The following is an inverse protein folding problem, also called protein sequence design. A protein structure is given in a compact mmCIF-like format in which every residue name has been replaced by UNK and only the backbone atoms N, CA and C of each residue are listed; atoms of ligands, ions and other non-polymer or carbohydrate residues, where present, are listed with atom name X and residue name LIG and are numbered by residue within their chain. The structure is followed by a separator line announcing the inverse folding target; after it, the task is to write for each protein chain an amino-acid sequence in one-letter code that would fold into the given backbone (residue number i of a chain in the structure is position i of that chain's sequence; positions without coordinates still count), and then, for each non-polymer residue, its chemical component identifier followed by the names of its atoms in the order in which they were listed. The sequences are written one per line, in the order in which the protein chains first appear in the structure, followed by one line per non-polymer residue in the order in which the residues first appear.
data_IF_497495543293
#
_entry.id   IF_497495543293
#
_cell.length_a   1.000
_cell.length_b   1.000
_cell.length_c   1.000
_cell.angle_alpha   90.00
_cell.angle_beta   90.00
_cell.angle_gamma   90.00
#
_symmetry.space_group_name_H-M   'P 1'
#
loop_
_entity.id
_entity.type
_entity.pdbx_description
1 polymer ?
#
# COMPACT_ATOMS: atom_id res chain seq x y z
N UNK A 1 39.96 38.88 19.55
CA UNK A 1 38.93 38.50 18.47
C UNK A 1 39.22 37.85 17.82
N UNK A 2 40.47 37.03 17.51
CA UNK A 2 41.10 35.97 16.67
C UNK A 2 40.52 34.62 16.86
N UNK A 3 40.28 34.29 18.06
CA UNK A 3 39.61 32.67 18.69
C UNK A 3 38.33 32.89 17.98
N UNK A 4 37.46 33.83 18.50
CA UNK A 4 35.68 34.02 18.45
C UNK A 4 35.37 34.17 16.81
N UNK A 5 36.23 34.31 16.07
CA UNK A 5 36.43 34.03 14.58
C UNK A 5 36.66 32.58 13.91
N UNK A 6 37.60 32.17 14.74
CA UNK A 6 37.74 30.98 14.35
C UNK A 6 36.54 29.97 14.84
N UNK A 7 36.36 30.14 16.00
CA UNK A 7 35.46 29.18 16.27
C UNK A 7 33.92 29.13 15.53
N UNK A 8 33.41 30.61 15.19
CA UNK A 8 32.44 30.44 14.14
C UNK A 8 32.63 30.08 12.83
N UNK A 9 33.56 29.74 12.10
CA UNK A 9 33.95 28.70 10.69
C UNK A 9 33.61 27.38 11.14
N UNK A 10 34.32 26.97 12.32
CA UNK A 10 34.16 25.46 12.72
C UNK A 10 32.67 24.78 12.89
N UNK A 11 31.94 25.95 13.25
CA UNK A 11 30.78 25.98 13.98
C UNK A 11 29.37 26.02 12.64
N UNK A 12 29.76 26.90 11.60
CA UNK A 12 29.40 26.93 10.20
C UNK A 12 29.59 25.54 9.35
N UNK A 13 30.53 25.12 9.59
CA UNK A 13 31.72 23.90 8.67
C UNK A 13 30.84 22.24 9.07
N UNK A 14 30.30 22.41 10.33
CA UNK A 14 29.70 21.67 10.86
C UNK A 14 28.28 21.68 10.76
N UNK A 15 27.58 22.68 10.77
CA UNK A 15 26.15 22.92 10.12
C UNK A 15 26.31 22.27 8.96
N UNK A 16 27.09 22.89 7.53
CA UNK A 16 26.93 22.14 6.27
C UNK A 16 26.92 20.97 5.98
N UNK A 17 27.52 20.97 6.81
CA UNK A 17 28.15 19.05 6.76
C UNK A 17 26.72 17.91 7.15
N UNK A 18 26.21 18.62 8.14
CA UNK A 18 24.95 18.34 8.22
C UNK A 18 24.34 18.10 7.26
N UNK A 19 23.48 19.61 6.86
CA UNK A 19 22.83 19.87 5.85
C UNK A 19 22.83 18.87 4.51
N UNK A 20 23.88 18.39 4.45
CA UNK A 20 24.64 17.74 3.19
C UNK A 20 24.56 16.91 3.45
N UNK A 21 24.56 16.01 4.63
CA UNK A 21 24.26 14.64 5.05
C UNK A 21 22.89 14.04 4.80
N UNK A 22 22.11 15.19 5.72
CA UNK A 22 20.52 15.16 5.13
C UNK A 22 19.81 15.21 3.99
N UNK A 23 20.45 15.90 3.38
CA UNK A 23 19.77 16.07 2.28
C UNK A 23 20.47 15.11 1.16
N UNK A 24 21.61 14.35 1.31
CA UNK A 24 21.83 12.89 0.32
C UNK A 24 21.52 11.88 0.94
N UNK A 25 20.85 11.60 2.65
CA UNK A 25 20.00 10.72 2.93
C UNK A 25 18.45 10.61 2.45
N UNK A 26 18.34 12.09 2.34
CA UNK A 26 16.88 12.34 1.79
C UNK A 26 16.68 11.69 0.46
N UNK A 27 17.40 12.50 -0.51
CA UNK A 27 17.86 12.05 -1.73
C UNK A 27 17.90 10.35 -2.00
N UNK A 28 18.73 9.36 -1.52
CA UNK A 28 18.58 8.08 -1.65
C UNK A 28 17.76 7.41 -0.99
N UNK A 29 16.68 8.03 0.05
CA UNK A 29 15.59 6.89 0.29
C UNK A 29 14.34 7.55 -0.95
N UNK A 30 14.63 8.75 -1.14
CA UNK A 30 13.64 8.68 -2.18
C UNK A 30 13.69 8.06 -3.92
N UNK A 31 15.01 7.80 -3.99
CA UNK A 31 15.49 7.10 -4.96
C UNK A 31 15.03 5.54 -4.71
N UNK A 32 15.28 5.03 -3.58
CA UNK A 32 14.90 4.22 -3.30
C UNK A 32 13.31 3.70 -3.38
N UNK A 33 12.13 4.10 -2.64
CA UNK A 33 10.86 4.45 -2.42
C UNK A 33 10.40 4.40 -4.03
N UNK A 34 11.26 5.07 -4.81
CA UNK A 34 10.61 5.41 -6.61
C UNK A 34 11.03 4.45 -7.29
N UNK A 35 12.50 3.24 -6.54
CA UNK A 35 12.23 1.71 -7.37
C UNK A 35 11.33 0.55 -6.50
N UNK A 36 11.47 0.82 -5.40
CA UNK A 36 10.27 -0.22 -4.92
C UNK A 36 9.06 -0.27 -5.56
N UNK A 37 8.22 1.33 -5.82
CA UNK A 37 6.87 1.81 -6.21
C UNK A 37 7.42 0.79 -7.74
N UNK A 38 8.08 1.39 -8.75
CA UNK A 38 8.09 0.65 -9.73
C UNK A 38 7.54 -0.84 -10.02
N UNK A 39 9.02 -1.33 -9.07
CA UNK A 39 8.48 -2.67 -8.98
C UNK A 39 7.46 -3.12 -8.18
N UNK A 40 6.78 -2.82 -7.63
CA UNK A 40 5.08 -2.97 -7.81
C UNK A 40 4.16 -2.67 -8.07
N UNK A 41 4.52 -1.78 -9.12
CA UNK A 41 3.72 -1.22 -10.26
C UNK A 41 3.94 -2.39 -11.18
N UNK A 42 5.22 -3.03 -11.97
CA UNK A 42 5.31 -3.92 -12.44
C UNK A 42 4.92 -5.73 -12.05
N UNK A 43 4.94 -6.21 -11.02
CA UNK A 43 4.45 -7.14 -10.36
C UNK A 43 3.29 -7.22 -10.02
N UNK A 44 2.17 -6.02 -9.78
CA UNK A 44 0.80 -6.05 -9.68
C UNK A 44 -0.22 -6.72 -10.52
N UNK A 45 0.67 -6.83 -12.07
CA UNK A 45 -0.39 -7.06 -13.14
C UNK A 45 -0.07 -8.72 -13.29
N UNK A 46 1.05 -9.16 -12.86
CA UNK A 46 1.65 -10.49 -12.74
C UNK A 46 0.81 -11.49 -11.13
N UNK A 47 0.39 -10.70 -10.02
CA UNK A 47 -0.48 -10.94 -9.21
C UNK A 47 -1.65 -11.06 -9.49
N UNK A 48 -2.60 -10.13 -10.38
CA UNK A 48 -3.37 -10.42 -10.99
C UNK A 48 -3.69 -11.31 -11.66
N UNK A 49 -2.90 -11.38 -12.68
CA UNK A 49 -3.36 -12.62 -13.30
C UNK A 49 -3.63 -14.20 -12.70
N UNK A 50 -2.15 -14.33 -11.88
CA UNK A 50 -2.55 -15.33 -10.61
C UNK A 50 -3.80 -15.65 -9.92
N UNK A 51 -4.43 -14.08 -9.28
CA UNK A 51 -5.14 -14.50 -8.70
C UNK A 51 -6.37 -14.24 -9.50
N UNK A 52 -6.43 -14.59 -10.98
CA UNK A 52 -7.62 -14.50 -11.74
C UNK A 52 -7.58 -16.27 -11.91
N UNK A 53 -6.33 -16.85 -12.12
CA UNK A 53 -6.16 -18.11 -12.22
C UNK A 53 -6.75 -18.92 -10.86
N UNK A 54 -6.56 -18.21 -10.27
CA UNK A 54 -6.15 -19.23 -8.13
C UNK A 54 -7.00 -17.77 -7.60
N UNK A 55 -8.05 -17.66 -7.11
CA UNK A 55 -8.84 -16.39 -6.47
C UNK A 55 -8.28 -16.85 -5.06
N UNK A 56 -8.05 -17.90 -4.45
CA UNK A 56 -7.65 -18.09 -3.43
C UNK A 56 -6.07 -18.60 -2.98
N UNK A 57 -5.43 -18.15 -4.00
CA UNK A 57 -3.98 -18.44 -3.64
C UNK A 57 -3.17 -17.45 -2.83
N UNK A 58 -2.92 -17.81 -1.57
CA UNK A 58 -2.70 -16.73 -0.59
C UNK A 58 -1.45 -16.63 -0.37
N UNK A 59 -0.55 -16.75 -1.41
CA UNK A 59 0.89 -16.11 -1.66
C UNK A 59 0.27 -14.98 -2.47
N UNK A 60 -0.16 -14.87 -4.06
CA UNK A 60 -0.52 -13.86 -4.30
C UNK A 60 -1.40 -13.07 -3.45
N UNK A 61 -2.53 -13.22 -2.63
CA UNK A 61 -3.42 -12.50 -1.87
C UNK A 61 -2.35 -11.56 -0.61
N UNK A 62 -1.40 -12.22 -0.06
CA UNK A 62 -0.86 -11.73 0.90
C UNK A 62 0.28 -10.93 0.24
N UNK A 63 0.77 -10.95 -0.55
CA UNK A 63 2.11 -9.85 -1.06
C UNK A 63 1.24 -8.98 -2.07
N UNK A 64 -0.12 -8.72 -2.37
CA UNK A 64 -1.13 -7.89 -2.99
C UNK A 64 -1.06 -6.99 -1.80
N UNK A 65 -1.66 -7.56 -0.27
CA UNK A 65 -2.10 -6.51 0.90
C UNK A 65 -0.76 -5.82 1.35
N UNK A 66 0.80 -6.42 0.90
CA UNK A 66 2.02 -5.87 1.25
C UNK A 66 2.27 -4.41 0.47
N UNK A 67 1.43 -4.83 -0.56
CA UNK A 67 2.00 -3.54 -1.93
C UNK A 67 0.80 -2.66 -1.39
N UNK A 68 -0.12 -2.90 -1.14
CA UNK A 68 -1.01 -1.54 -0.60
C UNK A 68 -0.85 -0.84 0.52
N UNK A 69 -0.54 -1.93 1.76
CA UNK A 69 0.05 -0.64 2.73
C UNK A 69 1.13 -0.75 2.50
N UNK A 70 2.36 -0.69 1.25
CA UNK A 70 3.27 0.40 1.34
C UNK A 70 3.19 1.33 0.49
N UNK A 71 2.15 1.27 -0.49
CA UNK A 71 1.80 2.26 -1.80
C UNK A 71 0.65 2.24 -1.49
N UNK A 72 -0.42 3.31 -0.94
CA UNK A 72 -1.62 3.48 -0.59
C UNK A 72 -2.42 3.68 -1.94
N UNK A 73 -1.57 4.06 -3.24
CA UNK A 73 -1.93 4.63 -4.18
C UNK A 73 -2.70 3.25 -5.11
N UNK A 74 -1.94 2.17 -4.49
CA UNK A 74 -2.54 0.96 -5.15
C UNK A 74 -3.61 0.50 -4.55
N UNK A 75 -4.28 0.93 -3.32
CA UNK A 75 -5.34 0.13 -2.63
C UNK A 75 -6.41 0.00 -3.40
N UNK A 76 -6.93 1.06 -4.03
CA UNK A 76 -8.13 0.87 -4.36
C UNK A 76 -8.17 -0.02 -5.54
N UNK A 77 -6.99 -0.06 -6.60
CA UNK A 77 -7.07 -1.26 -7.57
C UNK A 77 -6.98 -2.50 -7.05
N UNK A 78 -6.31 -2.64 -5.93
CA UNK A 78 -5.92 -3.76 -5.07
C UNK A 78 -7.43 -4.48 -4.56
N UNK A 79 -7.97 -3.43 -4.25
CA UNK A 79 -9.80 -3.71 -3.51
C UNK A 79 -10.55 -4.26 -4.33
N UNK A 80 -10.89 -3.69 -5.68
CA UNK A 80 -11.15 -4.10 -7.05
C UNK A 80 -10.92 -5.40 -7.86
N UNK A 81 -9.64 -5.84 -7.47
CA UNK A 81 -9.27 -7.31 -7.87
C UNK A 81 -9.82 -7.96 -6.80
N UNK A 82 -9.56 -7.86 -5.45
CA UNK A 82 -10.74 -8.45 -4.59
C UNK A 82 -11.57 -9.17 -4.40
N UNK A 83 -12.28 -7.67 -4.74
CA UNK A 83 -13.87 -8.21 -4.95
C UNK A 83 -14.19 -8.88 -6.22
N UNK A 84 -13.13 -8.60 -7.12
CA UNK A 84 -13.76 -10.12 -8.62
C UNK A 84 -13.04 -11.07 -8.01
N UNK A 85 -12.34 -11.54 -6.87
CA UNK A 85 -11.80 -12.89 -6.74
C UNK A 85 -12.77 -13.51 -5.82
N UNK A 86 -13.68 -12.66 -5.07
CA UNK A 86 -14.83 -13.34 -4.04
C UNK A 86 -15.80 -13.55 -5.44
N UNK A 87 -16.09 -12.72 -6.45
CA UNK A 87 -17.33 -13.03 -7.48
C UNK A 87 -16.45 -14.75 -7.99
N UNK A 88 -15.40 -13.97 -8.33
CA UNK A 88 -14.80 -15.88 -9.21
C UNK A 88 -14.68 -16.75 -8.34
N UNK A 89 -14.68 -17.07 -6.83
CA UNK A 89 -14.56 -17.95 -6.05
C UNK A 89 -16.15 -18.73 -5.31
N UNK A 90 -17.17 -17.61 -5.89
CA UNK A 90 -18.34 -17.84 -5.51
C UNK A 90 -18.26 -17.33 -3.69
N UNK A 91 -17.49 -16.94 -3.28
CA UNK A 91 -17.54 -15.93 -1.72
C UNK A 91 -17.01 -17.11 -1.15
N UNK A 92 -15.76 -17.85 -1.58
CA UNK A 92 -14.53 -18.20 -0.22
C UNK A 92 -14.43 -17.65 0.70
N UNK A 93 -14.35 -18.37 1.97
CA UNK A 93 -14.18 -17.27 3.07
C UNK A 93 -12.32 -17.01 3.26
N UNK A 94 -11.69 -17.38 1.94
CA UNK A 94 -10.24 -16.53 1.66
C UNK A 94 -10.63 -15.37 1.20
N UNK A 95 -10.73 -15.52 -0.15
CA UNK A 95 -11.03 -14.29 -1.02
C UNK A 95 -12.04 -13.15 -0.15
N UNK A 96 -13.01 -13.48 0.78
CA UNK A 96 -13.70 -12.46 1.67
C UNK A 96 -13.06 -11.79 2.64
N UNK A 97 -11.95 -12.51 2.81
CA UNK A 97 -10.80 -12.05 4.23
C UNK A 97 -10.34 -11.30 3.54
N UNK A 98 -9.53 -12.18 2.38
CA UNK A 98 -8.46 -10.79 1.06
C UNK A 98 -9.08 -9.57 0.86
N UNK A 99 -10.24 -9.60 0.66
CA UNK A 99 -10.98 -8.25 0.07
C UNK A 99 -11.47 -7.53 1.83
N UNK A 100 -11.90 -7.95 2.78
CA UNK A 100 -12.07 -7.00 4.08
C UNK A 100 -10.31 -6.36 4.07
N UNK A 101 -9.34 -7.29 4.09
CA UNK A 101 -8.24 -6.69 4.67
C UNK A 101 -7.60 -5.54 3.64
N UNK A 102 -7.66 -5.57 2.23
CA UNK A 102 -7.68 -4.86 1.48
C UNK A 102 -8.24 -3.44 1.19
N UNK A 103 -9.96 -3.75 1.48
CA UNK A 103 -10.75 -2.93 1.81
C UNK A 103 -10.50 -1.78 3.36
N UNK A 104 -10.40 -2.16 3.99
CA UNK A 104 -9.72 -1.69 4.92
C UNK A 104 -8.60 -0.63 4.67
N UNK A 105 -7.65 -1.06 3.75
CA UNK A 105 -6.77 -0.33 3.71
C UNK A 105 -6.81 0.73 2.95
N UNK A 106 -7.92 -0.01 1.41
CA UNK A 106 -8.26 1.21 0.97
C UNK A 106 -8.96 2.11 1.05
N UNK A 107 -10.69 2.16 2.54
CA UNK A 107 -10.72 3.08 3.23
C UNK A 107 -10.57 3.63 4.10
N UNK A 108 -9.35 3.80 4.63
CA UNK A 108 -8.21 4.16 5.37
C UNK A 108 -7.21 5.08 4.88
N UNK A 109 -7.29 5.10 2.99
CA UNK A 109 -6.63 6.20 2.47
C UNK A 109 -6.63 7.78 2.75
N UNK A 110 -5.88 7.88 3.05
CA UNK A 110 -5.91 9.77 3.35
C UNK A 110 -7.06 10.14 4.60
N UNK A 111 -7.25 9.51 5.80
CA UNK A 111 -7.96 9.51 7.01
C UNK A 111 -6.33 9.86 8.13
N UNK A 112 -6.76 11.08 9.07
CA UNK A 112 -5.98 11.08 9.76
C UNK A 112 -5.61 10.11 10.51
N UNK A 113 -6.61 9.23 10.96
CA UNK A 113 -6.59 8.09 11.99
C UNK A 113 -6.27 6.57 11.10
N UNK A 114 -5.86 6.52 10.11
CA UNK A 114 -5.35 5.88 9.54
C UNK A 114 -6.19 4.54 9.53
N UNK A 115 -7.44 4.81 9.81
CA UNK A 115 -8.74 3.64 10.13
C UNK A 115 -9.71 3.79 9.53
N UNK A 116 -10.81 2.48 9.32
CA UNK A 116 -12.06 2.84 8.58
C UNK A 116 -12.77 3.05 9.64
N UNK A 117 -13.89 3.97 9.35
CA UNK A 117 -14.65 4.05 10.31
C UNK A 117 -16.21 2.45 9.70
N UNK A 118 -17.08 2.85 11.33
CA UNK A 118 -18.05 2.20 11.17
C UNK A 118 -18.95 2.04 9.65
N UNK A 119 -19.13 3.09 9.03
CA UNK A 119 -20.07 3.21 7.77
C UNK A 119 -18.53 2.75 6.76
N UNK A 120 -17.62 2.53 6.71
CA UNK A 120 -16.77 1.98 5.78
C UNK A 120 -16.66 0.66 6.07
N UNK A 121 -16.35 0.13 7.02
CA UNK A 121 -16.79 -1.54 7.50
C UNK A 121 -17.66 -2.17 6.79
N UNK A 122 -18.94 -1.18 7.23
CA UNK A 122 -20.71 -1.39 6.72
C UNK A 122 -20.60 -1.32 4.83
N UNK A 123 -19.95 -0.44 3.98
CA UNK A 123 -19.51 -0.27 2.84
C UNK A 123 -18.56 -1.86 2.18
N UNK A 124 -17.50 -1.89 2.94
CA UNK A 124 -17.00 -3.00 2.45
C UNK A 124 -17.78 -4.23 2.66
N UNK A 125 -18.28 -4.47 3.70
CA UNK A 125 -19.26 -5.40 3.84
C UNK A 125 -20.27 -5.93 2.84
N UNK A 126 -21.31 -4.60 2.32
CA UNK A 126 -21.82 -4.61 1.46
C UNK A 126 -21.09 -5.08 -0.01
N UNK A 127 -20.43 -4.59 -0.17
CA UNK A 127 -19.73 -4.42 -1.72
C UNK A 127 -18.93 -6.51 -1.57
N UNK A 128 -18.48 -6.89 -0.75
CA UNK A 128 -18.27 -7.88 -0.73
C UNK A 128 -19.31 -9.25 -0.52
N UNK A 129 -20.64 -8.72 -0.18
CA UNK A 129 -21.86 -9.44 -0.38
C UNK A 129 -22.63 -9.65 -1.66
N UNK A 130 -22.75 -7.95 -1.85
CA UNK A 130 -23.06 -8.20 -3.49
C UNK A 130 -22.25 -8.76 -4.56
N UNK A 131 -21.05 -9.33 -4.41
CA UNK A 131 -20.07 -9.60 -5.29
C UNK A 131 -20.21 -11.61 -5.20
N UNK A 132 -20.40 -11.91 -3.84
CA UNK A 132 -20.62 -12.94 -3.38
C UNK A 132 -22.11 -13.54 -4.33
N UNK A 133 -23.02 -12.78 -4.32
CA UNK A 133 -24.29 -13.18 -4.80
C UNK A 133 -24.17 -13.47 -6.21
N UNK A 134 -23.36 -12.40 -7.07
CA UNK A 134 -23.14 -11.93 -8.05
C UNK A 134 -21.96 -13.66 -8.71
N UNK A 135 -21.31 -14.12 -7.79
CA UNK A 135 -20.75 -15.02 -8.42
C UNK A 135 -21.15 -16.54 -8.03
N UNK A 136 -22.27 -16.41 -6.91
CA UNK A 136 -23.71 -18.01 -7.07
C UNK A 136 -24.17 -18.03 -8.20
N UNK A 137 -24.63 -16.89 -8.85
CA UNK A 137 -25.70 -16.67 -9.89
C UNK A 137 -25.50 -17.20 -11.21
N UNK A 138 -23.73 -17.26 -11.48
CA UNK A 138 -23.20 -17.30 -12.85
C UNK A 138 -22.81 -19.00 -12.55
#
# INVERSE_FOLDING_TARGET
MLFVVLGAFVIVGVLVAIVIRDSKKSSEASADEARRLKMARERLPVLAAKLEQSPDCELSQKELIQICQAFPQFARPVYDLALKAVAASGGSVAAKTFALNVGRASYSVGRPEGAPTVYDEQAILNDIRVRESAGRAG
#
